data_IF_300057910156
#
_entry.id   IF_300057910156
#
_cell.length_a   1.000
_cell.length_b   1.000
_cell.length_c   1.000
_cell.angle_alpha   90.00
_cell.angle_beta   90.00
_cell.angle_gamma   90.00
#
_symmetry.space_group_name_H-M   'P 1'
#
loop_
_entity.id
_entity.type
_entity.pdbx_description
1 polymer ?
#
# COMPACT_ATOMS: atom_id res chain seq x y z
N UNK A 1 2.31 0.49 33.26
CA UNK A 1 2.05 0.21 31.85
C UNK A 1 2.80 0.82 30.83
N UNK A 2 3.58 -0.11 29.83
CA UNK A 2 4.84 0.32 28.93
C UNK A 2 4.28 0.64 27.75
N UNK A 3 5.68 0.97 26.96
CA UNK A 3 5.13 2.01 26.06
C UNK A 3 4.18 1.09 24.81
N UNK A 4 4.76 0.04 24.93
CA UNK A 4 3.85 -0.87 24.24
C UNK A 4 2.54 -0.92 24.10
N UNK A 5 2.24 -1.11 25.56
CA UNK A 5 0.24 -1.26 25.78
C UNK A 5 -0.42 -0.15 25.07
N UNK A 6 0.63 1.31 25.40
CA UNK A 6 -0.12 2.34 25.06
C UNK A 6 -0.08 2.47 23.45
N UNK A 7 1.20 2.14 22.91
CA UNK A 7 1.00 2.05 21.35
C UNK A 7 -0.54 1.17 20.96
N UNK A 8 -0.81 -0.06 21.12
CA UNK A 8 -1.76 -0.68 21.11
C UNK A 8 -3.11 -0.10 21.51
N UNK A 9 -3.23 0.17 22.27
CA UNK A 9 -4.03 1.26 22.74
C UNK A 9 -4.95 2.60 21.81
N UNK A 10 -3.82 2.99 21.89
CA UNK A 10 -3.43 4.28 20.52
C UNK A 10 -3.90 3.58 19.36
N UNK A 11 -3.49 2.73 18.90
CA UNK A 11 -3.99 2.07 17.60
C UNK A 11 -5.28 1.55 17.67
N UNK A 12 -6.02 0.97 18.14
CA UNK A 12 -7.17 0.83 18.47
C UNK A 12 -8.26 1.63 18.17
N UNK A 13 -7.55 2.88 18.88
CA UNK A 13 -8.74 4.32 18.05
C UNK A 13 -8.64 5.05 16.94
N UNK A 14 -7.48 4.85 16.10
CA UNK A 14 -7.33 5.62 15.06
C UNK A 14 -8.04 4.52 13.97
N UNK A 15 -8.64 5.43 13.07
CA UNK A 15 -9.94 4.87 12.40
C UNK A 15 -10.12 5.93 10.76
N UNK A 16 -10.17 5.51 10.11
CA UNK A 16 -10.73 6.05 8.73
C UNK A 16 -12.48 6.45 9.01
N UNK A 17 -13.29 7.13 8.62
CA UNK A 17 -14.37 7.71 8.42
C UNK A 17 -14.86 8.38 7.34
N UNK A 18 -15.40 8.30 5.97
CA UNK A 18 -16.18 8.76 5.24
C UNK A 18 -16.25 10.30 5.27
N UNK A 19 -15.75 11.03 4.15
CA UNK A 19 -15.73 12.59 3.94
C UNK A 19 -15.93 12.80 2.92
N UNK A 20 -17.05 14.17 2.59
CA UNK A 20 -17.85 14.19 1.29
C UNK A 20 -16.49 14.68 0.61
N UNK A 21 -15.74 15.28 1.05
CA UNK A 21 -14.73 15.70 -0.04
C UNK A 21 -13.33 15.06 -0.49
N UNK A 22 -12.56 14.21 0.74
CA UNK A 22 -11.36 13.85 0.67
C UNK A 22 -12.11 12.09 0.68
N UNK A 23 -13.31 11.47 0.72
CA UNK A 23 -13.65 10.59 0.32
C UNK A 23 -13.59 9.75 1.97
N UNK A 24 -12.27 9.58 1.83
CA UNK A 24 -11.83 9.17 3.69
C UNK A 24 -11.13 10.15 4.63
N UNK A 25 -10.88 10.38 5.82
CA UNK A 25 -10.84 11.21 6.27
C UNK A 25 -9.83 10.11 7.70
N UNK A 26 -8.66 10.10 7.91
CA UNK A 26 -7.94 9.85 9.34
C UNK A 26 -8.85 10.79 10.49
N UNK A 27 -9.20 9.84 11.37
CA UNK A 27 -9.98 10.20 12.95
C UNK A 27 -9.46 9.69 13.60
N UNK A 28 -9.66 9.45 15.15
CA UNK A 28 -9.44 9.32 16.33
C UNK A 28 -10.76 9.13 17.10
N UNK A 29 -11.00 7.92 17.41
CA UNK A 29 -12.26 7.93 18.50
C UNK A 29 -12.61 8.50 19.32
N UNK A 30 -13.43 8.95 19.69
CA UNK A 30 -12.93 9.50 21.63
C UNK A 30 -14.99 9.03 22.16
N UNK A 31 -16.06 8.55 21.42
CA UNK A 31 -16.93 8.05 22.19
C UNK A 31 -18.00 6.85 21.22
N UNK A 32 -18.39 5.96 21.91
CA UNK A 32 -19.34 4.99 21.76
C UNK A 32 -20.16 4.45 22.08
N UNK A 33 -21.75 4.85 21.37
CA UNK A 33 -23.01 4.88 21.85
C UNK A 33 -24.12 4.13 21.06
N UNK A 34 -23.97 2.81 21.72
CA UNK A 34 -24.74 1.87 20.80
C UNK A 34 -24.43 1.54 19.31
N UNK A 35 -24.65 2.43 18.30
CA UNK A 35 -24.56 1.85 17.32
C UNK A 35 -23.97 3.22 16.46
N UNK A 36 -23.85 4.25 17.56
CA UNK A 36 -22.78 5.39 17.03
C UNK A 36 -21.27 5.57 17.49
N UNK A 37 -20.81 5.88 16.50
CA UNK A 37 -19.75 6.22 17.48
C UNK A 37 -19.14 7.70 16.73
N UNK A 38 -18.79 8.71 18.07
CA UNK A 38 -18.26 10.06 17.59
C UNK A 38 -16.73 10.23 17.61
N UNK A 39 -15.76 10.84 16.31
CA UNK A 39 -14.70 11.06 16.03
C UNK A 39 -14.33 11.98 15.72
N UNK A 40 -12.73 12.60 16.25
CA UNK A 40 -12.61 13.70 16.20
C UNK A 40 -11.34 13.41 14.76
N UNK A 41 -11.48 14.26 13.07
CA UNK A 41 -10.74 13.89 12.54
C UNK A 41 -9.47 14.88 12.68
N UNK A 42 -8.54 14.59 11.18
CA UNK A 42 -7.70 15.27 11.66
C UNK A 42 -7.42 17.11 11.70
N UNK A 43 -8.22 17.04 10.92
CA UNK A 43 -8.84 18.66 11.37
C UNK A 43 -9.60 19.44 12.12
N UNK A 44 -9.23 18.40 13.49
CA UNK A 44 -9.70 18.99 14.47
C UNK A 44 -12.01 18.99 14.67
N UNK A 45 -12.22 18.41 13.35
CA UNK A 45 -13.70 18.38 13.28
C UNK A 45 -14.34 17.19 14.23
N UNK A 46 -15.09 17.34 15.22
CA UNK A 46 -16.01 16.38 15.94
C UNK A 46 -17.04 16.07 15.14
N UNK A 47 -17.04 14.47 14.41
CA UNK A 47 -18.54 14.01 13.96
C UNK A 47 -18.90 12.58 14.46
N UNK A 48 -19.95 12.32 14.05
CA UNK A 48 -20.69 11.34 14.35
C UNK A 48 -21.29 10.35 13.51
N UNK A 49 -20.82 9.27 13.24
CA UNK A 49 -20.92 8.03 11.84
C UNK A 49 -21.57 7.24 12.62
N UNK A 50 -22.19 6.23 11.46
CA UNK A 50 -22.30 4.62 12.16
C UNK A 50 -20.68 3.90 12.47
N UNK A 51 -20.93 2.83 13.45
CA UNK A 51 -20.02 1.83 13.36
C UNK A 51 -19.65 0.70 12.54
N UNK A 52 -20.17 0.64 11.71
CA UNK A 52 -19.91 0.21 10.21
C UNK A 52 -19.37 1.01 8.93
N UNK A 53 -19.06 2.30 9.23
CA UNK A 53 -18.56 3.24 8.88
C UNK A 53 -17.26 3.62 8.99
N UNK A 54 -16.91 2.85 10.20
CA UNK A 54 -15.94 3.42 11.12
C UNK A 54 -14.65 2.35 10.40
N UNK A 55 -13.28 2.64 9.70
CA UNK A 55 -12.67 1.19 9.54
C UNK A 55 -11.52 1.42 9.77
N UNK A 56 -10.92 0.78 10.77
CA UNK A 56 -9.77 0.46 11.50
C UNK A 56 -8.10 0.67 10.54
N UNK A 57 -7.07 2.18 10.88
CA UNK A 57 -6.17 2.18 10.28
C UNK A 57 -4.78 1.39 10.75
N UNK A 58 -4.28 0.60 9.91
CA UNK A 58 -2.78 0.20 10.16
C UNK A 58 -2.25 1.36 10.78
N UNK A 59 -1.22 0.19 11.89
CA UNK A 59 -0.46 1.01 12.79
C UNK A 59 0.96 1.89 11.92
N UNK A 60 1.49 3.03 12.16
CA UNK A 60 2.17 3.74 11.66
C UNK A 60 3.37 3.55 11.02
N UNK A 61 4.19 1.68 11.38
CA UNK A 61 5.23 0.79 10.60
C UNK A 61 4.15 0.47 9.00
N UNK A 62 3.04 0.65 8.56
CA UNK A 62 2.98 0.00 6.99
C UNK A 62 2.85 1.55 6.60
N UNK A 63 3.13 2.56 6.94
CA UNK A 63 3.38 4.22 6.15
C UNK A 63 3.68 3.99 5.10
N UNK A 64 3.10 4.28 3.71
CA UNK A 64 4.13 3.85 2.43
C UNK A 64 4.90 2.89 2.37
N UNK A 65 3.95 1.45 2.25
CA UNK A 65 4.17 0.36 2.76
C UNK A 65 4.19 -0.12 1.11
N UNK A 66 5.44 -0.55 0.14
CA UNK A 66 5.72 -1.21 -0.88
C UNK A 66 4.59 -1.90 -1.26
N UNK A 67 4.22 -3.05 -0.49
CA UNK A 67 3.36 -4.06 -1.31
C UNK A 67 1.96 -4.03 -0.13
N UNK A 68 0.92 -3.13 -0.83
CA UNK A 68 -0.27 -3.04 -0.16
C UNK A 68 -0.98 -4.26 0.22
N UNK A 69 -0.68 -5.62 -0.14
CA UNK A 69 -0.84 -6.92 0.32
C UNK A 69 -0.81 -7.62 1.73
N UNK A 70 0.47 -6.78 2.20
CA UNK A 70 1.33 -6.70 3.52
C UNK A 70 0.43 -6.39 4.73
N UNK A 71 -0.83 -5.25 4.52
CA UNK A 71 -1.32 -4.33 5.17
C UNK A 71 -2.07 -5.50 6.21
N UNK A 72 -2.38 -5.10 7.61
CA UNK A 72 -3.03 -5.81 8.52
C UNK A 72 -4.55 -5.81 8.31
N UNK A 73 -5.11 -4.43 7.81
CA UNK A 73 -6.42 -4.15 7.49
C UNK A 73 -6.16 -3.60 6.13
N UNK A 74 -6.59 -4.38 5.20
CA UNK A 74 -6.86 -4.34 3.58
C UNK A 74 -7.96 -4.24 3.75
N UNK A 75 -8.50 -2.71 3.24
CA UNK A 75 -9.78 -1.79 2.99
C UNK A 75 -9.64 -0.73 2.22
N UNK A 76 -10.92 -0.31 1.33
CA UNK A 76 -10.36 0.98 0.23
C UNK A 76 -9.53 2.45 1.00
N UNK A 77 -10.15 2.61 1.98
CA UNK A 77 -9.48 3.82 3.05
C UNK A 77 -7.84 3.57 2.87
N UNK A 78 -7.55 2.50 3.18
CA UNK A 78 -6.11 2.21 3.97
C UNK A 78 -5.23 2.07 2.44
N UNK A 79 -6.49 1.53 1.55
CA UNK A 79 -4.76 1.72 -0.23
C UNK A 79 -5.16 2.70 -0.35
N UNK A 80 -6.23 3.81 -0.58
CA UNK A 80 -6.12 5.02 -0.61
C UNK A 80 -5.28 5.70 -0.09
N UNK A 81 -5.05 6.30 1.18
CA UNK A 81 -4.23 6.73 2.40
C UNK A 81 -2.60 5.97 1.52
N UNK A 82 -2.18 4.89 1.28
CA UNK A 82 -1.51 4.63 0.46
C UNK A 82 -0.71 5.44 -0.02
N UNK A 83 -1.40 4.96 -1.31
CA UNK A 83 -1.43 5.74 -2.69
C UNK A 83 -0.93 7.03 -2.33
N UNK A 84 -1.98 7.80 -1.66
CA UNK A 84 -1.35 9.48 -1.39
C UNK A 84 -0.59 9.32 -0.50
N UNK A 85 0.40 8.99 0.22
CA UNK A 85 1.53 8.64 1.02
C UNK A 85 2.71 8.36 0.43
N UNK A 86 2.38 7.27 -0.83
CA UNK A 86 3.44 6.94 -1.52
C UNK A 86 3.42 8.30 -2.51
N UNK A 87 2.43 8.72 -3.35
CA UNK A 87 2.38 9.70 -3.69
C UNK A 87 2.95 10.91 -3.98
N UNK A 88 2.56 11.12 -2.59
CA UNK A 88 3.59 13.32 -1.83
C UNK A 88 4.78 12.62 -1.85
N UNK A 89 5.52 11.42 -1.67
CA UNK A 89 6.38 10.95 -1.98
C UNK A 89 7.75 10.59 -3.18
N UNK A 90 6.68 10.73 -4.39
CA UNK A 90 7.02 10.98 -5.80
C UNK A 90 7.28 8.95 -6.10
N UNK A 91 6.32 8.57 -5.41
CA UNK A 91 6.84 6.97 -5.36
C UNK A 91 5.29 6.26 -5.98
N UNK A 92 5.39 6.30 -7.32
CA UNK A 92 4.38 6.13 -8.14
C UNK A 92 4.10 4.90 -8.21
N UNK A 93 4.59 4.19 -8.14
CA UNK A 93 4.10 2.58 -8.24
C UNK A 93 4.68 2.13 -6.97
N UNK A 94 3.53 1.30 -6.38
CA UNK A 94 3.34 0.58 -5.42
C UNK A 94 2.72 -0.84 -6.00
N UNK A 95 3.03 -2.26 -5.05
CA UNK A 95 2.62 -3.74 -5.39
C UNK A 95 1.41 -3.57 -4.63
N UNK A 96 0.55 -4.94 -5.27
CA UNK A 96 -0.56 -5.34 -4.31
C UNK A 96 -0.38 -6.90 -4.92
N UNK A 97 -0.12 -7.89 -4.01
CA UNK A 97 0.11 -9.08 -4.83
C UNK A 97 0.65 -9.15 -5.60
N UNK A 98 0.46 -9.30 -6.38
CA UNK A 98 0.80 -9.65 -8.01
C UNK A 98 0.92 -8.73 -8.74
N UNK A 99 -0.36 -7.49 -8.30
CA UNK A 99 -0.72 -6.45 -9.24
C UNK A 99 0.80 -5.39 -9.02
N UNK A 100 0.77 -4.19 -9.87
CA UNK A 100 1.58 -3.33 -10.01
C UNK A 100 0.82 -1.99 -10.47
N UNK A 101 0.56 -1.29 -9.19
CA UNK A 101 -0.79 -0.52 -9.27
C UNK A 101 0.56 0.95 -9.42
N UNK A 102 0.10 1.68 -10.11
CA UNK A 102 1.18 3.07 -10.73
C UNK A 102 -0.81 4.13 -10.60
N UNK A 103 0.35 5.18 -10.33
CA UNK A 103 -0.68 6.61 -10.30
C UNK A 103 0.33 7.51 -11.05
N UNK A 104 -0.56 8.11 -12.08
CA UNK A 104 -0.14 9.00 -12.90
C UNK A 104 0.42 10.65 -12.60
N UNK A 105 1.70 10.79 -12.65
CA UNK A 105 2.03 12.14 -11.50
C UNK A 105 1.92 13.44 -12.69
N UNK A 106 1.33 13.26 -14.03
CA UNK A 106 1.23 14.02 -14.50
C UNK A 106 2.29 15.21 -15.33
N UNK A 107 3.07 14.52 -14.68
CA UNK A 107 4.90 15.43 -14.86
C UNK A 107 5.72 14.41 -15.08
N UNK A 108 6.95 14.82 -15.84
CA UNK A 108 8.33 14.51 -15.92
C UNK A 108 8.98 14.05 -14.86
N UNK A 109 8.99 12.19 -14.74
CA UNK A 109 9.92 11.86 -13.40
C UNK A 109 11.23 11.33 -14.31
N UNK A 110 12.51 11.27 -13.46
CA UNK A 110 13.24 10.07 -14.02
C UNK A 110 13.72 8.60 -13.98
N UNK A 111 12.38 8.43 -14.17
CA UNK A 111 12.12 7.07 -13.35
C UNK A 111 12.15 6.19 -14.51
N UNK A 112 12.66 6.11 -15.68
CA UNK A 112 12.91 5.39 -17.17
C UNK A 112 13.72 5.55 -17.80
N UNK A 113 14.60 6.03 -17.21
CA UNK A 113 15.97 6.64 -17.52
C UNK A 113 17.28 4.91 -17.78
N UNK A 114 18.08 5.13 -18.57
CA UNK A 114 18.80 4.08 -18.70
C UNK A 114 19.75 3.83 -17.55
N UNK A 115 20.08 4.65 -16.57
CA UNK A 115 20.54 4.21 -15.15
C UNK A 115 19.61 3.13 -14.49
N UNK A 116 18.52 3.54 -14.44
CA UNK A 116 17.11 2.86 -13.62
C UNK A 116 17.01 1.70 -14.49
N UNK A 117 17.08 1.23 -15.85
CA UNK A 117 16.77 0.43 -16.09
C UNK A 117 17.93 -0.68 -16.16
N UNK A 118 19.26 -0.22 -16.36
CA UNK A 118 19.77 -1.20 -15.49
C UNK A 118 20.21 -1.39 -13.76
N UNK A 119 19.89 -0.93 -12.97
CA UNK A 119 19.43 -0.62 -11.74
C UNK A 119 18.59 -1.58 -11.61
N UNK A 120 17.22 -2.02 -12.07
CA UNK A 120 16.25 -3.26 -11.67
C UNK A 120 16.83 -4.59 -12.53
N UNK A 121 17.75 -4.48 -13.82
CA UNK A 121 17.83 -5.51 -14.39
C UNK A 121 18.68 -6.75 -13.26
N UNK A 122 18.17 -8.34 -13.90
CA UNK A 122 18.30 -8.96 -13.03
C UNK A 122 17.99 -9.23 -11.48
N UNK A 123 17.69 -8.06 -10.84
CA UNK A 123 16.80 -8.35 -9.57
C UNK A 123 15.77 -8.99 -9.13
N UNK A 124 15.65 -9.24 -8.00
CA UNK A 124 14.45 -9.74 -7.84
C UNK A 124 13.50 -8.77 -6.90
N UNK A 125 12.63 -9.36 -7.15
CA UNK A 125 11.09 -7.82 -6.61
C UNK A 125 11.71 -7.63 -5.61
N UNK A 126 12.36 -7.87 -4.34
CA UNK A 126 12.39 -7.44 -3.36
C UNK A 126 13.93 -6.52 -2.93
N UNK A 127 14.16 -6.94 -3.84
CA UNK A 127 15.70 -6.06 -4.12
C UNK A 127 15.79 -4.99 -4.68
N UNK A 128 14.25 -4.39 -4.86
CA UNK A 128 14.88 -2.85 -5.90
C UNK A 128 13.33 -2.42 -5.30
N UNK A 129 12.92 -1.32 -4.96
CA UNK A 129 11.21 -1.05 -5.18
C UNK A 129 10.57 -1.18 -5.85
N UNK A 130 9.07 -0.87 -5.55
CA UNK A 130 7.96 -1.25 -6.59
C UNK A 130 8.45 -0.91 -8.55
N UNK A 131 8.54 -1.32 -9.21
CA UNK A 131 8.59 -0.74 -10.65
C UNK A 131 8.09 -1.24 -11.55
N UNK A 132 7.95 -0.80 -12.61
CA UNK A 132 7.24 -1.65 -13.72
C UNK A 132 8.26 -2.27 -14.66
N UNK A 133 9.64 -1.73 -14.46
CA UNK A 133 10.86 -2.63 -14.98
C UNK A 133 10.76 -3.92 -14.18
N UNK A 134 10.86 -4.52 -12.72
CA UNK A 134 10.86 -5.30 -11.94
C UNK A 134 9.96 -6.26 -12.29
N UNK A 135 8.61 -6.04 -12.47
CA UNK A 135 7.77 -6.71 -13.21
C UNK A 135 7.98 -7.17 -14.59
N UNK A 136 8.30 -6.45 -15.33
CA UNK A 136 8.91 -6.93 -17.12
C UNK A 136 10.38 -7.61 -17.29
N UNK A 137 11.06 -7.32 -16.11
CA UNK A 137 11.88 -8.52 -16.06
C UNK A 137 11.91 -9.56 -15.64
N UNK A 138 11.82 -10.03 -14.51
CA UNK A 138 10.81 -10.85 -13.85
C UNK A 138 10.10 -11.65 -15.21
N UNK A 139 8.81 -11.38 -15.52
CA UNK A 139 8.18 -12.13 -16.88
C UNK A 139 9.14 -12.67 -17.88
N UNK A 140 10.68 -11.66 -18.37
CA UNK A 140 11.45 -11.84 -19.40
C UNK A 140 12.04 -13.05 -18.63
N UNK A 141 12.97 -13.20 -17.26
CA UNK A 141 13.47 -14.28 -16.97
C UNK A 141 12.26 -15.46 -16.72
N UNK A 142 11.62 -15.37 -16.15
CA UNK A 142 10.23 -16.73 -16.54
C UNK A 142 10.13 -17.15 -17.54
N UNK A 143 10.16 -16.42 -18.68
CA UNK A 143 10.21 -17.12 -20.20
C UNK A 143 11.04 -17.71 -20.45
N UNK A 144 12.42 -17.23 -20.19
CA UNK A 144 13.64 -17.76 -20.89
C UNK A 144 13.79 -19.43 -19.56
N UNK A 145 13.49 -19.12 -18.52
CA UNK A 145 13.70 -20.45 -18.09
C UNK A 145 12.68 -21.79 -18.01
N UNK A 146 11.22 -21.39 -18.56
CA UNK A 146 10.32 -22.16 -19.12
C UNK A 146 10.84 -22.55 -20.42
N UNK A 147 11.23 -22.31 -21.14
CA UNK A 147 12.13 -23.03 -22.73
C UNK A 147 13.23 -23.65 -22.11
N UNK A 148 13.99 -23.38 -21.16
CA UNK A 148 14.96 -24.30 -20.41
C UNK A 148 13.97 -26.01 -20.15
N UNK A 149 13.29 -25.56 -19.43
CA UNK A 149 12.40 -26.70 -19.11
C UNK A 149 11.59 -27.75 -20.17
N UNK A 150 11.33 -27.13 -20.61
CA UNK A 150 10.75 -28.12 -22.00
C UNK A 150 11.88 -28.92 -22.81
N UNK A 151 12.64 -27.91 -22.88
CA UNK A 151 14.19 -28.84 -23.49
C UNK A 151 15.00 -30.13 -22.46
N UNK A 152 14.76 -29.60 -21.42
CA UNK A 152 14.95 -30.85 -20.49
C UNK A 152 14.22 -32.14 -20.15
N UNK A 153 12.82 -31.73 -20.29
CA UNK A 153 11.77 -32.89 -20.71
C UNK A 153 11.96 -33.87 -22.24
N UNK A 154 12.35 -32.75 -23.36
CA UNK A 154 12.56 -33.50 -24.26
C UNK A 154 13.85 -34.58 -24.50
N UNK A 155 14.58 -33.97 -23.48
CA UNK A 155 16.18 -35.14 -23.82
C UNK A 155 15.87 -36.15 -22.34
N UNK A 156 14.73 -36.62 -21.95
CA UNK A 156 14.81 -37.27 -21.00
C UNK A 156 13.85 -38.50 -22.04
N UNK A 157 13.66 -38.50 -22.63
CA UNK A 157 12.66 -39.71 -23.94
C UNK A 157 13.38 -39.69 -25.06
#
# INVERSE_FOLDING_TARGET
MGDAEMAVFGAAKACFVPDPVEEFVKATITSREGDKVTVETQGGKTITVKESDVLQQNPPKFDKIEDMAMLTFLHEPAVLYNLKECYAAWMIYTYSGLFCVTVNPYKWLLVYNQEVVIAYRGKKRSEAPPHIFSISDHAYQYMLAGDTEKNNQTKQK
#
